data_IF_057073444914
#
_entry.id   IF_057073444914
#
_cell.length_a   1.000
_cell.length_b   1.000
_cell.length_c   1.000
_cell.angle_alpha   90.00
_cell.angle_beta   90.00
_cell.angle_gamma   90.00
#
_symmetry.space_group_name_H-M   'P 1'
#
loop_
_entity.id
_entity.type
_entity.pdbx_description
1 polymer ?
#
# COMPACT_ATOMS: atom_id res chain seq x y z
N UNK A 1 5.53 6.70 -5.60
CA UNK A 1 5.89 5.59 -5.95
C UNK A 1 6.38 4.66 -5.00
N UNK A 2 7.46 5.32 -4.45
CA UNK A 2 8.48 5.08 -3.72
C UNK A 2 7.77 4.29 -2.40
N UNK A 3 6.30 4.76 -1.83
CA UNK A 3 5.89 4.08 -0.76
C UNK A 3 6.06 2.49 -1.25
N UNK A 4 5.22 1.95 -2.43
CA UNK A 4 5.16 0.80 -3.15
C UNK A 4 6.08 -0.08 -3.13
N UNK A 5 7.27 0.73 -3.22
CA UNK A 5 8.88 0.26 -3.89
C UNK A 5 8.71 -0.22 -2.34
N UNK A 6 9.04 0.36 -1.05
CA UNK A 6 8.93 0.20 0.01
C UNK A 6 8.51 -0.93 0.40
N UNK A 7 7.23 -1.08 0.22
CA UNK A 7 6.10 -2.03 0.70
C UNK A 7 6.78 -3.41 -0.22
N UNK A 8 7.11 -3.14 -1.34
CA UNK A 8 6.93 -4.75 -2.21
C UNK A 8 8.45 -5.07 -1.63
N UNK A 9 9.33 -4.04 -1.45
CA UNK A 9 10.78 -4.49 -0.60
C UNK A 9 10.26 -5.55 0.47
N UNK A 10 10.21 -5.02 1.22
CA UNK A 10 9.33 -5.47 2.57
C UNK A 10 8.44 -6.89 2.61
N UNK A 11 8.05 -6.44 1.79
CA UNK A 11 7.10 -7.67 1.44
C UNK A 11 8.05 -9.20 1.23
N UNK A 12 8.95 -9.07 0.27
CA UNK A 12 9.74 -10.67 0.20
C UNK A 12 10.89 -10.76 0.39
N UNK A 13 11.62 -9.39 1.60
CA UNK A 13 12.90 -9.41 2.25
C UNK A 13 12.64 -10.62 3.71
N UNK A 14 13.49 -11.48 4.05
CA UNK A 14 13.54 -12.21 5.28
C UNK A 14 13.22 -10.97 6.42
N UNK A 15 12.65 -11.86 7.85
CA UNK A 15 12.58 -11.02 8.77
C UNK A 15 14.43 -10.55 9.27
N UNK A 16 14.15 -9.59 9.50
CA UNK A 16 15.81 -8.65 9.95
C UNK A 16 15.47 -7.30 9.59
N UNK A 17 17.08 -6.36 9.63
CA UNK A 17 16.84 -4.89 9.39
C UNK A 17 16.76 -4.57 8.04
N UNK A 18 17.14 -5.20 7.43
CA UNK A 18 16.63 -4.64 5.71
C UNK A 18 14.97 -4.63 5.48
N UNK A 19 14.03 -5.72 5.78
CA UNK A 19 12.94 -5.42 5.92
C UNK A 19 12.26 -4.13 7.24
N UNK A 20 12.89 -4.59 7.89
CA UNK A 20 12.61 -3.05 8.80
C UNK A 20 12.55 -1.86 8.50
N UNK A 21 14.06 -1.59 7.73
CA UNK A 21 14.29 -0.04 6.64
C UNK A 21 13.46 -0.39 5.47
N UNK A 22 12.96 -1.16 5.02
CA UNK A 22 11.72 -1.01 4.17
C UNK A 22 10.49 -0.49 3.97
N UNK A 23 9.92 -1.17 5.66
CA UNK A 23 8.47 -0.50 6.25
C UNK A 23 9.05 0.70 6.41
N UNK A 24 9.95 1.19 7.01
CA UNK A 24 9.86 2.94 7.54
C UNK A 24 10.13 3.23 6.33
N UNK A 25 10.83 3.30 5.01
CA UNK A 25 10.43 3.79 4.18
C UNK A 25 9.27 4.21 3.38
N UNK A 26 8.58 3.19 3.49
CA UNK A 26 7.51 2.69 3.33
C UNK A 26 6.36 3.88 4.36
N UNK A 27 6.55 3.70 5.29
CA UNK A 27 5.97 4.37 6.29
C UNK A 27 6.32 6.39 6.32
N UNK A 28 7.62 6.27 5.98
CA UNK A 28 7.75 7.69 5.68
C UNK A 28 6.73 8.28 4.40
N UNK A 29 6.68 7.86 3.26
CA UNK A 29 6.24 8.00 2.32
C UNK A 29 4.41 8.14 2.80
N UNK A 30 4.06 7.34 3.35
CA UNK A 30 2.64 7.25 3.67
C UNK A 30 2.43 8.54 4.78
N UNK A 31 3.01 8.80 5.79
CA UNK A 31 3.69 10.11 6.77
C UNK A 31 3.33 11.22 5.70
N UNK A 32 3.96 11.25 4.76
CA UNK A 32 4.05 12.66 3.78
C UNK A 32 2.55 12.98 3.52
N UNK A 33 1.88 11.84 2.97
CA UNK A 33 0.97 11.53 2.10
C UNK A 33 -0.74 11.84 3.59
N UNK A 34 -0.60 11.35 4.61
CA UNK A 34 -1.20 11.91 5.79
C UNK A 34 -1.09 13.30 5.47
N UNK A 35 0.29 14.06 5.93
CA UNK A 35 0.35 15.98 6.08
C UNK A 35 -0.48 16.22 4.65
N UNK A 36 -0.24 15.57 3.50
CA UNK A 36 -0.89 16.44 2.32
C UNK A 36 -2.63 16.33 2.68
N UNK A 37 -3.34 15.61 3.39
CA UNK A 37 -4.28 14.87 3.31
C UNK A 37 -5.30 15.71 3.98
N UNK A 38 -4.10 16.64 5.23
CA UNK A 38 -5.05 17.05 6.41
C UNK A 38 -5.61 18.14 5.55
N UNK A 39 -7.18 17.93 6.60
CA UNK A 39 -8.33 18.54 6.27
C UNK A 39 -8.41 18.78 5.32
N UNK A 40 -8.93 17.54 4.56
CA UNK A 40 -9.56 16.88 2.84
C UNK A 40 -10.11 15.89 3.27
N UNK A 41 -11.34 15.98 2.68
CA UNK A 41 -11.93 14.88 2.36
C UNK A 41 -11.42 13.84 1.20
N UNK A 42 -10.66 14.63 0.08
CA UNK A 42 -9.86 13.86 -0.97
C UNK A 42 -8.78 14.95 -1.25
N UNK A 43 -7.47 14.21 -1.68
CA UNK A 43 -6.53 14.94 -1.97
C UNK A 43 -6.82 16.36 -2.95
N UNK A 44 -8.12 15.99 -3.46
CA UNK A 44 -8.35 17.28 -4.79
C UNK A 44 -9.55 18.13 -3.58
N UNK A 45 -9.51 18.04 -2.15
CA UNK A 45 -10.49 18.79 -2.03
C UNK A 45 -11.76 17.93 -1.03
N UNK A 46 -12.76 19.00 -2.04
CA UNK A 46 -14.25 18.18 -1.58
C UNK A 46 -14.32 17.43 -2.50
N UNK A 47 -13.63 16.90 -3.99
CA UNK A 47 -14.17 15.89 -4.54
C UNK A 47 -12.77 15.21 -5.34
N UNK A 48 -12.83 14.52 -5.79
CA UNK A 48 -11.43 13.53 -6.18
C UNK A 48 -11.20 14.48 -7.46
N UNK A 49 -9.62 14.34 -7.03
CA UNK A 49 -8.92 15.08 -8.01
C UNK A 49 -8.03 13.67 -8.54
N UNK A 50 -6.81 14.83 -8.85
CA UNK A 50 -5.60 13.72 -9.82
C UNK A 50 -4.75 12.92 -9.08
N UNK A 51 -4.90 13.23 -8.10
CA UNK A 51 -4.11 12.27 -7.08
C UNK A 51 -4.75 11.64 -6.38
N UNK A 52 -6.25 12.05 -6.11
CA UNK A 52 -7.00 10.32 -5.71
C UNK A 52 -6.86 9.41 -6.78
N UNK A 53 -7.25 9.43 -8.12
CA UNK A 53 -7.11 8.32 -9.15
C UNK A 53 -5.87 7.57 -8.98
N UNK A 54 -4.80 8.53 -9.22
CA UNK A 54 -3.56 8.08 -8.84
C UNK A 54 -2.75 7.28 -7.44
N UNK A 55 -3.46 7.74 -7.01
CA UNK A 55 -2.94 6.80 -5.71
C UNK A 55 -3.91 6.16 -4.89
N UNK A 56 -5.43 5.99 -5.46
CA UNK A 56 -6.43 5.52 -4.92
C UNK A 56 -6.29 3.93 -4.83
N UNK A 57 -5.67 3.06 -5.53
CA UNK A 57 -5.31 1.67 -5.40
C UNK A 57 -4.24 1.09 -4.75
N UNK A 58 -3.83 2.39 -3.61
CA UNK A 58 -2.53 1.88 -3.38
C UNK A 58 -2.47 1.24 -1.85
N UNK A 59 -3.96 1.84 -1.15
CA UNK A 59 -4.36 1.20 0.20
C UNK A 59 -4.89 -0.41 -0.25
N UNK A 60 -5.31 -0.63 -1.84
CA UNK A 60 -5.97 -2.09 -1.93
C UNK A 60 -4.57 -3.21 -1.53
N UNK A 61 -3.69 -2.73 -2.48
CA UNK A 61 -2.36 -3.59 -2.56
C UNK A 61 -1.70 -3.62 -1.34
N UNK A 62 -1.54 -2.39 -0.54
CA UNK A 62 -0.55 -2.55 0.40
C UNK A 62 -0.98 -3.96 1.49
N UNK A 63 -2.48 -3.59 1.76
CA UNK A 63 -3.34 -4.78 2.49
C UNK A 63 -3.24 -6.10 1.73
N UNK A 64 -3.06 -6.09 0.74
CA UNK A 64 -2.78 -7.75 0.31
C UNK A 64 -0.99 -7.68 0.72
N UNK A 65 -0.03 -6.83 0.65
CA UNK A 65 1.41 -6.97 0.48
C UNK A 65 1.96 -6.93 2.00
N UNK A 66 0.74 -6.52 2.92
CA UNK A 66 0.79 -6.91 4.56
C UNK A 66 0.76 -8.18 4.90
N UNK A 67 -0.28 -8.56 4.15
CA UNK A 67 -0.83 -9.96 4.61
C UNK A 67 0.27 -11.53 4.15
N UNK A 68 0.67 -11.24 2.79
CA UNK A 68 1.67 -11.97 2.46
C UNK A 68 3.23 -11.77 2.70
N UNK A 69 3.47 -10.33 3.06
CA UNK A 69 5.00 -10.04 3.79
C UNK A 69 4.64 -10.69 5.24
N UNK A 70 3.35 -10.43 6.31
CA UNK A 70 3.43 -10.59 7.48
C UNK A 70 4.08 -9.24 8.35
N UNK A 71 3.60 -8.48 7.87
CA UNK A 71 3.92 -6.84 8.05
C UNK A 71 2.78 -5.58 8.38
N UNK A 72 3.24 -4.84 9.04
CA UNK A 72 2.07 -3.66 9.14
C UNK A 72 2.36 -2.68 8.22
N UNK A 73 2.09 -1.50 7.60
CA UNK A 73 2.51 -0.68 7.00
C UNK A 73 1.41 0.36 6.91
N UNK A 74 -0.06 0.52 6.37
CA UNK A 74 -1.09 1.12 6.55
C UNK A 74 -2.05 1.14 7.90
N UNK A 75 -0.80 1.84 8.97
CA UNK A 75 -2.10 1.39 10.05
C UNK A 75 -2.98 2.36 10.74
N UNK A 76 -3.80 2.48 10.95
CA UNK A 76 -5.47 3.24 11.18
C UNK A 76 -4.67 4.01 12.04
N UNK A 77 -4.51 3.71 13.15
CA UNK A 77 -3.65 4.81 14.28
C UNK A 77 -2.61 5.47 13.80
N UNK A 78 -1.90 5.38 13.10
CA UNK A 78 -0.54 6.19 12.49
C UNK A 78 -0.99 6.66 11.34
N UNK A 79 -2.16 6.54 10.65
CA UNK A 79 -2.78 7.06 9.05
C UNK A 79 -4.22 7.36 8.95
N UNK A 80 -4.95 8.11 10.09
CA UNK A 80 -6.21 7.96 10.45
C UNK A 80 -6.75 8.39 9.33
N UNK A 81 -6.75 9.64 8.64
CA UNK A 81 -7.04 10.09 7.64
C UNK A 81 -6.58 9.49 6.10
N UNK A 82 -5.66 8.76 5.95
CA UNK A 82 -5.55 7.99 5.13
C UNK A 82 -6.53 6.43 5.12
N UNK A 83 -6.70 6.51 5.86
CA UNK A 83 -7.72 4.92 6.05
C UNK A 83 -9.27 5.66 5.39
N UNK A 84 -9.42 6.86 6.57
CA UNK A 84 -10.52 7.59 6.36
C UNK A 84 -11.13 7.50 4.54
N UNK A 85 -9.99 8.42 3.93
CA UNK A 85 -9.30 8.77 3.03
C UNK A 85 -10.32 7.05 1.60
N UNK A 86 -9.05 6.19 1.95
CA UNK A 86 -9.15 4.70 1.40
C UNK A 86 -10.70 4.24 1.40
N UNK A 87 -11.37 4.57 2.60
CA UNK A 87 -12.81 4.41 2.92
C UNK A 87 -13.78 4.82 1.81
N UNK A 88 -13.68 6.46 1.64
CA UNK A 88 -14.38 7.33 0.93
C UNK A 88 -14.19 7.17 -0.45
N UNK A 89 -13.25 6.72 -1.06
CA UNK A 89 -12.40 6.69 -2.21
C UNK A 89 -12.89 5.02 -2.74
N UNK A 90 -12.59 3.79 -2.39
CA UNK A 90 -13.54 2.72 -2.83
C UNK A 90 -14.92 2.87 -2.29
N UNK A 91 -15.66 3.93 -1.55
CA UNK A 91 -17.57 3.78 -1.87
C UNK A 91 -17.94 4.59 -3.45
N UNK A 92 -16.97 5.18 -3.84
CA UNK A 92 -17.87 5.65 -5.55
C UNK A 92 -17.84 4.63 -6.02
N UNK A 93 -19.12 4.46 -6.60
CA UNK A 93 -19.23 2.88 -7.25
C UNK A 93 -18.69 2.98 -8.76
N UNK A 94 -18.23 3.84 -9.36
CA UNK A 94 -16.87 3.80 -10.72
C UNK A 94 -15.87 3.11 -9.72
N UNK A 95 -15.51 3.55 -9.11
CA UNK A 95 -13.68 3.11 -8.57
C UNK A 95 -13.91 1.82 -7.88
N UNK A 96 -15.10 1.23 -7.66
CA UNK A 96 -15.39 -0.08 -6.67
C UNK A 96 -15.46 -1.02 -7.92
N UNK A 97 -15.97 -0.58 -9.12
CA UNK A 97 -16.28 -1.31 -10.35
C UNK A 97 -14.51 -1.84 -10.54
N UNK A 98 -13.82 -0.88 -10.57
CA UNK A 98 -12.51 -0.40 -11.52
C UNK A 98 -11.49 -1.49 -10.23
N UNK A 99 -12.03 -1.91 -9.01
CA UNK A 99 -10.81 -2.56 -8.41
C UNK A 99 -10.62 -3.84 -8.69
N UNK A 100 -9.62 -4.48 -8.67
CA UNK A 100 -9.86 -5.94 -8.67
C UNK A 100 -10.33 -6.63 -7.17
N UNK A 101 -10.65 -7.79 -7.37
CA UNK A 101 -11.13 -8.47 -6.38
C UNK A 101 -9.96 -8.93 -5.75
N UNK A 102 -10.10 -9.30 -4.26
CA UNK A 102 -9.10 -8.84 -3.22
C UNK A 102 -8.17 -10.70 -3.25
N UNK A 103 -8.84 -11.44 -3.65
CA UNK A 103 -8.49 -12.52 -4.28
C UNK A 103 -7.37 -13.26 -5.28
N UNK A 104 -7.79 -11.68 -6.57
CA UNK A 104 -7.17 -12.13 -7.46
C UNK A 104 -5.36 -11.06 -7.43
N UNK A 105 -5.64 -10.41 -6.35
CA UNK A 105 -4.35 -9.67 -5.91
C UNK A 105 -3.57 -10.75 -5.09
N UNK A 106 -4.53 -11.20 -3.98
CA UNK A 106 -3.26 -12.34 -2.96
C UNK A 106 -2.90 -13.57 -4.04
N UNK A 107 -3.56 -13.69 -5.12
CA UNK A 107 -2.80 -15.23 -6.09
C UNK A 107 -1.39 -14.37 -6.34
N UNK A 108 -1.70 -12.97 -6.99
CA UNK A 108 -0.97 -12.56 -7.96
C UNK A 108 0.45 -11.88 -7.27
N UNK A 109 0.42 -11.22 -5.62
CA UNK A 109 1.45 -11.39 -5.02
C UNK A 109 1.86 -12.32 -3.88
N UNK A 110 1.14 -13.49 -3.44
CA UNK A 110 1.50 -14.57 -3.47
C UNK A 110 2.58 -15.15 -4.30
N UNK A 111 2.15 -14.92 -5.64
CA UNK A 111 2.93 -15.74 -6.83
C UNK A 111 4.36 -14.97 -6.84
N UNK A 112 4.36 -13.50 -6.66
CA UNK A 112 5.42 -12.58 -7.14
C UNK A 112 6.25 -12.45 -6.45
N UNK A 113 5.77 -12.65 -5.18
CA UNK A 113 6.60 -12.28 -3.61
C UNK A 113 7.39 -14.35 -3.43
N UNK A 114 6.83 -15.38 -3.85
CA UNK A 114 7.06 -16.29 -3.49
C UNK A 114 8.86 -16.47 -4.50
N UNK A 115 8.28 -15.93 -5.75
CA UNK A 115 9.59 -15.90 -6.99
C UNK A 115 10.57 -15.14 -6.37
N UNK A 116 10.32 -13.94 -5.85
CA UNK A 116 11.29 -12.69 -5.79
C UNK A 116 11.96 -13.88 -4.86
N UNK A 117 11.53 -14.20 -3.33
CA UNK A 117 12.28 -14.75 -2.34
C UNK A 117 13.13 -16.20 -2.94
N UNK A 118 12.35 -16.80 -3.79
CA UNK A 118 13.50 -17.64 -4.67
C UNK A 118 14.58 -17.28 -5.26
N UNK A 119 14.72 -16.27 -5.68
CA UNK A 119 15.93 -15.46 -6.64
C UNK A 119 16.81 -15.10 -5.34
N UNK A 120 15.99 -13.96 -4.27
CA UNK A 120 17.07 -14.18 -3.09
C UNK A 120 17.78 -15.36 -2.61
N UNK A 121 16.98 -16.69 -2.46
CA UNK A 121 17.97 -17.81 -1.93
C UNK A 121 18.85 -18.30 -2.65
N UNK A 122 18.57 -17.99 -3.92
CA UNK A 122 19.98 -18.17 -5.07
C UNK A 122 20.83 -18.02 -5.72
N UNK A 123 21.52 -16.72 -4.86
CA UNK A 123 22.56 -15.75 -4.66
C UNK A 123 23.31 -16.27 -4.55
N UNK A 124 25.10 -16.69 -5.47
CA UNK A 124 25.99 -17.46 -4.89
C UNK A 124 26.77 -16.53 -3.73
#
# INVERSE_FOLDING_TARGET
MQCVFGAWEAAYKAEGEEKTRAIESAQESLAFLEKQIAGKKYFGGEDIGFLDIAAGWIPHWLSVMEEVGGMKLLEAEKFPLLHEWAHNFIQIPLIRECIPPREKLLDYFNASISYMRSLATNKP
#
